data_IF_273321190882
#
_entry.id   IF_273321190882
#
_cell.length_a   1.000
_cell.length_b   1.000
_cell.length_c   1.000
_cell.angle_alpha   90.00
_cell.angle_beta   90.00
_cell.angle_gamma   90.00
#
_symmetry.space_group_name_H-M   'P 1'
#
loop_
_entity.id
_entity.type
_entity.pdbx_description
1 polymer ?
#
# COMPACT_ATOMS: atom_id res chain seq x y z
N UNK A 1 -0.75 8.17 7.27
CA UNK A 1 -1.14 7.82 6.37
C UNK A 1 -1.46 6.41 5.88
N UNK A 2 -1.82 5.72 4.96
CA UNK A 2 -1.53 4.46 4.70
C UNK A 2 -0.32 4.54 3.97
N UNK A 3 0.35 2.86 4.49
CA UNK A 3 1.63 2.81 3.70
C UNK A 3 1.35 2.73 1.92
N UNK A 4 0.80 2.18 1.60
CA UNK A 4 0.50 2.09 0.08
C UNK A 4 0.43 3.68 -0.60
N UNK A 5 -0.08 4.79 0.12
CA UNK A 5 0.06 5.78 -0.42
C UNK A 5 0.97 6.92 -0.12
N UNK A 6 2.21 6.60 0.71
CA UNK A 6 3.19 7.61 0.86
C UNK A 6 4.12 6.95 -0.28
N UNK A 7 4.37 8.36 -0.60
CA UNK A 7 5.93 8.05 -1.31
C UNK A 7 6.97 8.42 -1.49
N UNK A 8 7.30 9.45 -0.27
CA UNK A 8 8.60 9.85 -0.18
C UNK A 8 8.26 11.01 1.29
N UNK A 9 9.10 11.47 2.50
CA UNK A 9 8.80 12.52 3.01
C UNK A 9 10.64 13.26 3.05
N UNK A 10 10.49 14.47 3.54
CA UNK A 10 11.54 15.33 3.93
C UNK A 10 12.63 14.62 4.81
N UNK A 11 13.87 14.62 4.40
CA UNK A 11 15.00 14.14 5.12
C UNK A 11 14.76 14.82 6.99
N UNK A 12 15.02 14.07 7.63
CA UNK A 12 14.86 14.50 9.10
C UNK A 12 13.64 14.54 9.31
N UNK A 13 12.35 14.23 9.08
CA UNK A 13 11.30 14.04 9.51
C UNK A 13 11.08 12.68 10.17
N UNK A 14 10.21 12.53 11.44
CA UNK A 14 10.54 11.27 11.93
C UNK A 14 9.52 10.18 11.57
N UNK A 15 10.06 8.84 11.23
CA UNK A 15 8.60 8.18 11.05
C UNK A 15 8.40 6.91 11.38
N UNK A 16 7.56 6.24 11.64
CA UNK A 16 7.29 5.49 12.50
C UNK A 16 5.92 4.22 12.05
N UNK A 17 5.93 3.27 11.54
CA UNK A 17 5.37 2.31 10.76
C UNK A 17 4.41 1.59 12.31
N UNK A 18 2.90 1.60 12.52
CA UNK A 18 2.27 1.17 13.04
C UNK A 18 1.28 -0.06 12.66
N UNK A 19 0.94 -0.94 13.41
CA UNK A 19 -0.50 -1.68 12.36
C UNK A 19 -1.64 -1.66 13.51
N UNK A 20 -2.66 -1.46 12.63
CA UNK A 20 -3.57 -1.31 13.00
C UNK A 20 -5.01 -2.25 12.77
N UNK A 21 -5.17 -3.07 13.95
CA UNK A 21 -5.95 -4.00 14.66
C UNK A 21 -4.85 -5.53 14.73
N UNK A 22 -5.45 -6.40 15.58
CA UNK A 22 -4.82 -7.73 15.73
C UNK A 22 -4.52 -8.42 14.34
N UNK A 23 -3.77 -9.48 14.90
CA UNK A 23 -3.59 -10.42 13.61
C UNK A 23 -4.78 -11.06 12.28
N UNK A 24 -6.21 -10.57 13.45
CA UNK A 24 -7.30 -11.01 12.12
C UNK A 24 -6.70 -9.83 10.84
N UNK A 25 -6.76 -8.52 11.52
CA UNK A 25 -7.38 -7.32 10.62
C UNK A 25 -5.44 -7.42 9.38
N UNK A 26 -4.62 -7.38 9.83
CA UNK A 26 -3.31 -7.87 8.90
C UNK A 26 -3.54 -8.32 7.41
N UNK A 27 -4.13 -9.75 8.30
CA UNK A 27 -4.09 -11.23 7.47
C UNK A 27 -5.17 -11.28 6.20
N UNK A 28 -6.43 -9.86 6.68
CA UNK A 28 -8.04 -9.74 5.95
C UNK A 28 -7.74 -8.25 4.63
N UNK A 29 -6.48 -7.56 4.95
CA UNK A 29 -6.77 -6.46 4.11
C UNK A 29 -5.67 -5.48 3.03
N UNK A 30 -4.39 -6.80 3.27
CA UNK A 30 -3.27 -5.96 2.40
C UNK A 30 -2.34 -4.65 3.07
N UNK A 31 -3.58 -3.98 3.47
CA UNK A 31 -3.14 -2.23 4.01
C UNK A 31 -3.39 -2.40 5.12
N UNK A 32 -2.69 -3.54 6.76
CA UNK A 32 -2.53 -3.36 8.09
C UNK A 32 -1.36 -2.33 8.43
N UNK A 33 -1.35 -1.55 7.41
CA UNK A 33 0.14 -0.34 8.40
C UNK A 33 -0.12 0.96 8.07
N UNK A 34 -0.64 1.59 9.12
CA UNK A 34 -0.40 3.23 9.27
C UNK A 34 0.91 3.58 9.44
N UNK A 35 1.29 5.07 8.78
CA UNK A 35 2.69 5.23 8.68
C UNK A 35 2.19 6.48 9.44
N UNK A 36 2.67 7.48 10.83
CA UNK A 36 2.69 8.12 11.86
C UNK A 36 4.12 9.16 10.93
N UNK A 37 4.24 10.50 10.65
CA UNK A 37 4.90 11.56 9.92
C UNK A 37 5.15 12.49 11.55
N UNK A 38 5.90 13.21 11.66
CA UNK A 38 6.44 14.01 12.80
C UNK A 38 7.32 14.49 12.46
N UNK A 39 7.37 16.40 12.82
CA UNK A 39 8.40 17.35 12.42
C UNK A 39 7.79 18.69 10.78
N UNK A 40 8.49 19.54 10.90
CA UNK A 40 8.05 20.27 9.49
C UNK A 40 9.35 19.39 8.24
N UNK A 41 8.29 19.73 7.51
CA UNK A 41 8.59 19.42 5.93
C UNK A 41 7.52 18.46 5.13
N UNK A 42 8.03 18.35 3.90
CA UNK A 42 6.88 18.25 3.29
C UNK A 42 7.26 16.53 2.69
N UNK A 43 5.80 16.19 2.81
CA UNK A 43 5.08 14.78 2.36
C UNK A 43 4.88 14.84 1.01
N UNK A 44 4.94 13.90 0.37
CA UNK A 44 4.31 13.39 -1.18
C UNK A 44 3.56 12.20 -1.15
N UNK A 45 2.20 12.27 -1.23
CA UNK A 45 1.25 11.32 -1.30
C UNK A 45 0.88 11.40 -2.88
N UNK A 46 0.60 9.64 -2.96
CA UNK A 46 -0.35 9.47 -4.08
C UNK A 46 -1.53 8.67 -3.83
N UNK A 47 -2.64 9.60 -4.68
CA UNK A 47 -3.66 9.21 -4.53
C UNK A 47 -4.69 8.04 -5.15
N UNK A 48 -3.67 7.02 -5.93
CA UNK A 48 -3.90 6.23 -6.41
C UNK A 48 -3.43 4.82 -6.15
N UNK A 49 -4.23 3.83 -4.91
CA UNK A 49 -3.80 2.56 -4.89
C UNK A 49 -3.53 1.68 -5.76
N UNK A 50 -2.05 0.99 -5.84
CA UNK A 50 -1.51 0.34 -6.69
C UNK A 50 -2.49 -0.85 -6.60
N UNK A 51 -2.87 -0.77 -5.49
CA UNK A 51 -3.46 -2.48 -4.96
C UNK A 51 -4.47 -2.34 -5.49
N UNK A 52 -5.32 -1.20 -5.68
CA UNK A 52 -6.71 -0.93 -6.33
C UNK A 52 -7.08 -1.32 -7.85
N UNK A 53 -5.67 -0.55 -8.21
CA UNK A 53 -5.28 -0.67 -9.91
C UNK A 53 -5.13 -2.04 -10.22
N UNK A 54 -4.11 -3.01 -9.36
CA UNK A 54 -4.10 -4.39 -9.76
C UNK A 54 -4.81 -5.37 -9.19
N UNK A 55 -5.85 -5.19 -8.43
CA UNK A 55 -7.41 -5.87 -8.17
C UNK A 55 -8.23 -5.86 -9.18
N UNK A 56 -8.30 -4.39 -9.88
CA UNK A 56 -9.61 -4.27 -11.25
C UNK A 56 -8.48 -4.95 -12.30
N UNK A 57 -7.14 -5.22 -12.62
CA UNK A 57 -6.62 -5.08 -13.80
C UNK A 57 -6.12 -6.71 -14.01
N UNK A 58 -5.93 -7.68 -13.05
CA UNK A 58 -5.76 -8.54 -12.97
C UNK A 58 -7.27 -9.95 -13.50
N UNK A 59 -8.03 -9.91 -13.16
CA UNK A 59 -9.29 -10.46 -13.37
C UNK A 59 -9.62 -10.00 -15.53
N UNK A 60 -8.62 -9.40 -15.92
CA UNK A 60 -9.06 -8.75 -17.15
C UNK A 60 -7.84 -9.13 -17.88
N UNK A 61 -6.62 -10.22 -17.70
CA UNK A 61 -5.48 -10.53 -17.97
C UNK A 61 -5.79 -11.57 -18.82
N UNK A 62 -5.36 -11.83 -20.29
CA UNK A 62 -5.31 -13.38 -20.72
C UNK A 62 -4.56 -14.05 -19.83
N UNK A 63 -5.12 -15.19 -19.59
CA UNK A 63 -5.10 -16.27 -18.78
C UNK A 63 -3.86 -17.04 -20.10
N UNK A 64 -2.83 -17.30 -19.53
CA UNK A 64 -1.75 -18.22 -20.42
C UNK A 64 -2.89 -19.57 -21.17
N UNK A 65 -3.34 -19.62 -21.99
CA UNK A 65 -3.53 -21.26 -22.99
C UNK A 65 -3.04 -22.11 -22.05
N UNK A 66 -3.78 -22.96 -21.16
CA UNK A 66 -3.55 -23.92 -21.27
C UNK A 66 -3.48 -25.40 -21.97
N UNK A 67 -2.70 -25.01 -23.05
CA UNK A 67 -3.01 -26.18 -24.37
C UNK A 67 -1.45 -26.47 -24.69
N UNK A 68 -0.74 -27.30 -24.06
CA UNK A 68 0.54 -27.95 -24.25
C UNK A 68 0.47 -29.00 -23.41
N UNK A 69 -0.10 -30.12 -23.60
CA UNK A 69 -0.07 -31.59 -23.17
C UNK A 69 -0.64 -32.47 -24.71
#
# INVERSE_FOLDING_TARGET
>A
VDTGHLVAFAEGMGFKVRRIGGLKSTLFSGEGLVVDLTGPGRVLLQTRSEDAFLSWLIPKLPKPDSRGG
#
